data_IF_355731669895
#
_entry.id   IF_355731669895
#
_cell.length_a   1.000
_cell.length_b   1.000
_cell.length_c   1.000
_cell.angle_alpha   90.00
_cell.angle_beta   90.00
_cell.angle_gamma   90.00
#
_symmetry.space_group_name_H-M   'P 1'
#
loop_
_entity.id
_entity.type
_entity.pdbx_description
1 polymer ?
#
# COMPACT_ATOMS: atom_id res chain seq x y z
N UNK A 1 -10.24 63.03 -3.04
CA UNK A 1 -10.90 62.18 -4.06
C UNK A 1 -9.92 60.62 -4.35
N UNK A 2 -10.58 59.85 -3.92
CA UNK A 2 -10.63 58.41 -3.81
C UNK A 2 -11.06 58.07 -5.47
N UNK A 3 -10.55 56.56 -5.39
CA UNK A 3 -10.53 55.60 -5.33
C UNK A 3 -10.30 54.12 -4.63
N UNK A 4 -10.34 53.36 -4.03
CA UNK A 4 -10.29 52.53 -3.69
C UNK A 4 -9.91 50.88 -4.71
N UNK A 5 -8.78 50.16 -4.66
CA UNK A 5 -8.86 49.43 -5.19
C UNK A 5 -8.74 48.18 -4.02
N UNK A 6 -10.10 47.33 -4.42
CA UNK A 6 -9.88 45.54 -3.47
C UNK A 6 -9.00 44.57 -4.14
N UNK A 7 -8.37 44.05 -3.31
CA UNK A 7 -7.28 43.16 -3.75
C UNK A 7 -8.58 41.76 -3.63
N UNK A 8 -8.74 41.41 -4.47
CA UNK A 8 -9.63 40.37 -5.21
C UNK A 8 -7.75 38.97 -4.63
N UNK A 9 -8.20 38.39 -3.60
CA UNK A 9 -7.42 37.37 -3.17
C UNK A 9 -8.26 35.80 -4.13
N UNK A 10 -7.33 35.72 -5.05
CA UNK A 10 -7.46 34.14 -5.79
C UNK A 10 -7.51 33.14 -4.84
N UNK A 11 -8.47 32.55 -4.39
CA UNK A 11 -8.07 31.27 -3.72
C UNK A 11 -8.27 30.33 -5.02
N UNK A 12 -6.72 29.23 -5.04
CA UNK A 12 -6.64 28.35 -5.95
C UNK A 12 -7.37 27.00 -5.40
N UNK A 13 -8.43 26.80 -5.54
CA UNK A 13 -9.10 25.56 -4.87
C UNK A 13 -8.49 24.05 -6.21
N UNK A 14 -7.77 23.39 -5.30
CA UNK A 14 -7.18 21.93 -5.88
C UNK A 14 -8.19 21.82 -7.02
N UNK A 15 -7.88 21.12 -8.54
CA UNK A 15 -8.67 21.27 -9.57
C UNK A 15 -8.93 19.43 -9.29
N UNK A 16 -8.65 18.61 -8.95
CA UNK A 16 -8.46 17.51 -9.46
C UNK A 16 -9.61 16.49 -8.52
N UNK A 17 -10.31 17.04 -7.27
CA UNK A 17 -11.25 16.37 -7.01
C UNK A 17 -12.90 16.45 -7.87
N UNK A 18 -12.74 17.54 -8.54
CA UNK A 18 -13.77 17.75 -9.23
C UNK A 18 -14.24 17.21 -11.19
N UNK A 19 -13.39 16.54 -11.46
CA UNK A 19 -13.01 15.67 -12.30
C UNK A 19 -14.04 14.39 -12.50
N UNK A 20 -13.51 13.87 -11.59
CA UNK A 20 -14.11 12.18 -11.42
C UNK A 20 -15.36 12.07 -10.69
N UNK A 21 -15.73 12.72 -9.96
CA UNK A 21 -17.33 12.96 -9.67
C UNK A 21 -18.33 13.44 -10.78
N UNK A 22 -17.61 14.45 -11.41
CA UNK A 22 -18.01 14.50 -12.93
C UNK A 22 -18.05 13.66 -13.91
N UNK A 23 -17.47 13.22 -14.36
CA UNK A 23 -17.14 11.91 -15.35
C UNK A 23 -18.71 10.87 -15.11
N UNK A 24 -18.59 10.74 -14.14
CA UNK A 24 -19.64 9.24 -13.68
C UNK A 24 -21.32 10.15 -13.48
N UNK A 25 -21.15 11.52 -13.15
CA UNK A 25 -22.31 11.96 -12.94
C UNK A 25 -23.17 12.84 -14.24
N UNK A 26 -21.94 13.02 -15.11
CA UNK A 26 -22.59 13.01 -16.38
C UNK A 26 -22.55 11.64 -17.28
N UNK A 27 -21.70 10.74 -16.99
CA UNK A 27 -22.35 9.35 -17.76
C UNK A 27 -23.81 8.94 -17.26
N UNK A 28 -23.58 9.09 -15.85
CA UNK A 28 -25.36 9.11 -15.22
C UNK A 28 -26.65 9.33 -16.11
N UNK A 29 -26.47 11.16 -16.22
CA UNK A 29 -27.40 11.69 -16.86
C UNK A 29 -27.56 11.40 -18.43
N UNK A 30 -26.27 11.18 -18.87
CA UNK A 30 -26.42 10.83 -20.43
C UNK A 30 -27.24 9.57 -20.45
N UNK A 31 -27.28 8.68 -19.74
CA UNK A 31 -27.87 7.55 -19.53
C UNK A 31 -29.51 7.47 -19.29
N UNK A 32 -29.71 8.39 -18.44
CA UNK A 32 -30.92 8.70 -17.83
C UNK A 32 -31.86 9.83 -18.84
N UNK A 33 -31.70 10.44 -19.53
CA UNK A 33 -32.03 11.29 -20.62
C UNK A 33 -32.41 10.32 -22.04
N UNK A 34 -31.90 9.08 -22.30
CA UNK A 34 -32.37 8.49 -23.80
C UNK A 34 -32.87 7.14 -23.30
N UNK A 35 -33.98 6.93 -22.49
CA UNK A 35 -34.91 6.17 -22.24
C UNK A 35 -36.31 6.65 -21.63
N UNK A 36 -37.03 7.22 -22.87
CA UNK A 36 -38.30 7.42 -22.81
C UNK A 36 -39.13 6.51 -24.13
N UNK A 37 -38.95 5.05 -23.06
CA UNK A 37 -39.47 3.75 -24.40
C UNK A 37 -40.29 3.06 -23.03
N UNK A 38 -41.73 3.18 -23.01
CA UNK A 38 -42.78 2.25 -21.85
C UNK A 38 -42.51 0.83 -22.81
N UNK A 39 -41.48 -0.53 -21.86
CA UNK A 39 -41.54 -1.66 -22.37
C UNK A 39 -40.76 -2.34 -22.46
N UNK A 40 -39.56 -3.10 -21.69
CA UNK A 40 -39.45 -3.96 -21.91
C UNK A 40 -38.30 -4.26 -20.62
N UNK A 41 -38.45 -5.28 -19.66
CA UNK A 41 -37.75 -5.81 -18.86
C UNK A 41 -36.41 -5.84 -18.98
N UNK A 42 -36.13 -4.20 -18.82
CA UNK A 42 -34.71 -4.20 -18.28
C UNK A 42 -34.22 -4.32 -17.07
N UNK A 43 -34.80 -4.22 -16.39
CA UNK A 43 -34.53 -4.62 -14.85
C UNK A 43 -33.15 -5.86 -14.27
N UNK A 44 -32.84 -6.80 -14.97
CA UNK A 44 -32.55 -8.04 -14.76
C UNK A 44 -30.89 -7.10 -15.81
N UNK A 45 -30.51 -7.28 -16.82
CA UNK A 45 -29.04 -7.12 -17.42
C UNK A 45 -28.48 -5.75 -16.76
N UNK A 46 -29.05 -4.53 -16.36
CA UNK A 46 -28.34 -3.40 -16.22
C UNK A 46 -28.64 -3.48 -14.03
N UNK A 47 -28.64 -4.61 -13.33
CA UNK A 47 -28.45 -4.64 -12.57
C UNK A 47 -27.20 -5.47 -12.23
N UNK A 48 -27.20 -6.38 -13.13
CA UNK A 48 -25.97 -7.31 -13.42
C UNK A 48 -24.88 -6.64 -13.66
N UNK A 49 -25.03 -5.75 -14.75
CA UNK A 49 -23.94 -5.09 -15.44
C UNK A 49 -23.32 -3.74 -14.16
N UNK A 50 -23.72 -3.43 -12.97
CA UNK A 50 -23.91 -2.12 -12.28
C UNK A 50 -22.93 -3.04 -11.29
N UNK A 51 -23.54 -4.31 -10.99
CA UNK A 51 -22.71 -5.00 -9.85
C UNK A 51 -21.36 -5.97 -10.19
N UNK A 52 -21.24 -5.83 -11.72
CA UNK A 52 -20.06 -6.20 -12.27
C UNK A 52 -19.22 -4.99 -12.03
N UNK A 53 -19.91 -4.11 -12.60
CA UNK A 53 -18.77 -2.71 -12.21
C UNK A 53 -18.37 -2.55 -10.83
N UNK A 54 -19.14 -2.48 -10.13
CA UNK A 54 -18.98 -2.34 -8.29
C UNK A 54 -18.04 -3.26 -7.92
N UNK A 55 -18.36 -4.64 -8.41
CA UNK A 55 -17.16 -6.17 -8.00
C UNK A 55 -15.28 -5.49 -8.97
N UNK A 56 -15.84 -5.02 -10.21
CA UNK A 56 -14.43 -4.52 -10.80
C UNK A 56 -14.09 -3.17 -10.13
N UNK A 57 -14.31 -2.77 -9.24
CA UNK A 57 -14.01 -0.98 -8.48
C UNK A 57 -13.68 -1.68 -7.22
N UNK A 58 -14.20 -2.42 -6.47
CA UNK A 58 -13.74 -3.02 -4.86
C UNK A 58 -12.72 -3.71 -4.92
N UNK A 59 -11.98 -4.11 -6.42
CA UNK A 59 -11.07 -4.70 -6.18
C UNK A 59 -9.45 -4.21 -6.67
N UNK A 60 -9.76 -2.85 -7.08
CA UNK A 60 -8.52 -2.38 -6.60
C UNK A 60 -8.09 -1.94 -5.07
N UNK A 61 -6.87 -3.26 -4.27
CA UNK A 61 -6.18 -2.87 -3.35
C UNK A 61 -4.72 -2.35 -3.68
N UNK A 62 -4.95 -1.22 -3.70
CA UNK A 62 -3.69 -0.66 -4.00
C UNK A 62 -2.26 -0.87 -2.95
N UNK A 63 -1.41 -1.57 -3.45
CA UNK A 63 -0.84 -2.10 -2.69
C UNK A 63 0.43 -0.95 -2.04
N UNK A 64 0.45 -0.93 -0.74
CA UNK A 64 1.25 -0.09 -0.22
C UNK A 64 2.66 -0.76 0.02
N UNK A 65 3.71 0.54 -0.12
CA UNK A 65 4.99 0.33 0.32
C UNK A 65 5.42 0.86 1.16
N UNK A 66 6.52 0.16 2.17
CA UNK A 66 6.48 0.50 3.51
C UNK A 66 8.38 0.56 3.55
N UNK A 67 8.74 1.83 3.31
CA UNK A 67 10.47 1.25 3.41
C UNK A 67 10.68 1.11 4.70
N UNK A 68 11.33 0.34 5.18
CA UNK A 68 11.94 -0.35 6.56
C UNK A 68 12.43 0.41 7.26
N UNK A 69 12.43 0.47 8.62
CA UNK A 69 13.01 1.93 9.11
C UNK A 69 12.81 3.49 8.59
N UNK A 70 12.07 3.47 7.54
CA UNK A 70 12.24 5.05 7.24
C UNK A 70 13.45 5.42 6.71
N UNK A 71 13.85 6.44 7.08
CA UNK A 71 14.54 7.39 6.78
C UNK A 71 16.26 6.55 6.94
N UNK A 72 16.09 5.45 8.48
CA UNK A 72 17.08 5.35 8.75
C UNK A 72 17.40 3.80 7.98
N UNK A 73 16.18 3.35 7.65
CA UNK A 73 17.09 2.29 6.28
C UNK A 73 16.83 0.43 7.20
N UNK A 74 17.52 -0.35 6.66
CA UNK A 74 17.25 -1.75 7.23
C UNK A 74 18.73 -1.79 8.01
N UNK A 75 19.39 -1.19 9.06
CA UNK A 75 20.56 -0.90 9.57
C UNK A 75 20.78 -1.26 11.07
N UNK A 76 22.03 -1.80 11.72
CA UNK A 76 21.87 -1.86 13.18
C UNK A 76 21.04 -0.97 14.15
N UNK A 77 20.69 -1.26 14.87
CA UNK A 77 20.33 -0.16 16.01
C UNK A 77 19.47 0.59 15.84
N UNK A 78 18.50 0.46 15.04
CA UNK A 78 17.06 1.05 14.16
C UNK A 78 16.18 0.16 14.91
N UNK A 79 15.02 0.83 16.06
CA UNK A 79 13.78 0.32 16.89
C UNK A 79 12.87 -0.25 15.61
N UNK A 80 12.89 -1.00 14.92
CA UNK A 80 12.08 -1.94 14.42
C UNK A 80 10.73 -2.35 14.94
N UNK A 81 10.35 -2.27 16.61
CA UNK A 81 9.39 -2.30 16.88
C UNK A 81 8.28 -0.77 16.86
N UNK A 82 9.37 0.51 16.82
CA UNK A 82 8.47 1.46 16.93
C UNK A 82 8.06 1.91 15.84
N UNK A 83 9.21 1.49 15.02
CA UNK A 83 8.66 1.55 13.16
C UNK A 83 7.62 1.03 12.96
N UNK A 84 6.95 0.01 13.80
CA UNK A 84 5.58 -0.88 13.11
C UNK A 84 4.70 -0.60 13.88
N UNK A 85 4.69 0.77 14.76
CA UNK A 85 3.54 1.72 15.62
C UNK A 85 2.53 2.26 14.56
N UNK A 86 1.35 2.05 15.00
CA UNK A 86 0.23 2.49 13.51
C UNK A 86 0.41 1.84 12.21
N UNK A 87 1.24 1.26 11.73
CA UNK A 87 1.05 0.61 10.46
C UNK A 87 0.14 -0.99 10.60
N UNK A 88 -0.12 -1.00 9.60
CA UNK A 88 -1.03 -2.39 9.24
C UNK A 88 -0.72 -2.80 7.74
N UNK A 89 -0.64 -4.09 7.83
CA UNK A 89 0.00 -4.91 6.39
C UNK A 89 -1.28 -5.72 6.02
N UNK A 90 -1.07 -5.33 4.54
CA UNK A 90 -2.18 -6.35 3.71
C UNK A 90 -1.57 -7.24 2.82
N UNK A 91 -2.14 -8.50 2.20
CA UNK A 91 -1.54 -9.09 1.57
C UNK A 91 -1.70 -8.30 0.51
N UNK A 92 -0.69 -8.25 -0.61
CA UNK A 92 -0.16 -7.39 -1.88
C UNK A 92 0.65 -6.33 -1.47
N UNK A 93 0.81 -5.84 -0.02
CA UNK A 93 1.97 -4.90 0.36
C UNK A 93 3.37 -5.15 -0.11
N UNK A 94 4.16 -4.21 0.04
CA UNK A 94 5.00 -4.35 -0.24
C UNK A 94 6.29 -3.76 0.76
N UNK A 95 7.35 -4.38 1.21
CA UNK A 95 8.37 -3.94 1.97
C UNK A 95 9.65 -3.97 1.49
N UNK A 96 10.10 -2.57 1.28
CA UNK A 96 10.98 -2.12 0.95
C UNK A 96 12.49 -1.93 1.56
N UNK A 97 13.52 -2.57 1.16
CA UNK A 97 15.11 -3.07 2.63
C UNK A 97 16.37 -1.57 1.63
N UNK A 98 16.17 -0.27 2.46
CA UNK A 98 17.21 -0.45 1.91
C UNK A 98 18.64 -0.19 3.08
N UNK A 99 19.47 -0.53 2.09
CA UNK A 99 20.89 -0.69 3.04
C UNK A 99 22.18 -0.33 2.32
N UNK A 100 23.61 -0.62 2.92
CA UNK A 100 24.85 -0.60 2.08
C UNK A 100 24.97 -2.09 1.71
N UNK A 101 25.15 -2.20 0.36
CA UNK A 101 24.87 -3.82 0.27
C UNK A 101 26.81 -4.22 0.51
N UNK A 102 26.79 -5.10 1.10
CA UNK A 102 27.72 -5.84 1.73
C UNK A 102 28.26 -5.26 2.71
N UNK A 103 27.23 -4.80 3.89
CA UNK A 103 27.28 -4.59 5.45
C UNK A 103 26.22 -5.18 5.78
N UNK A 104 25.10 -5.54 4.86
CA UNK A 104 23.86 -6.05 5.71
C UNK A 104 23.12 -7.07 4.57
N UNK A 105 21.80 -7.77 4.92
CA UNK A 105 21.20 -8.73 3.75
C UNK A 105 19.62 -8.82 5.17
N UNK A 106 18.81 -9.77 3.92
CA UNK A 106 17.77 -9.62 4.35
C UNK A 106 17.19 -11.22 4.13
N UNK A 107 17.51 -11.78 5.60
CA UNK A 107 17.15 -13.32 4.83
C UNK A 107 15.90 -13.68 5.69
N UNK A 108 14.59 -14.19 4.88
CA UNK A 108 13.69 -14.92 5.10
C UNK A 108 13.74 -15.77 5.91
N UNK A 109 12.95 -15.80 7.56
CA UNK A 109 13.25 -16.93 7.82
C UNK A 109 11.94 -17.37 8.68
N UNK A 110 11.42 -18.58 9.35
CA UNK A 110 10.43 -18.61 10.26
C UNK A 110 10.92 -18.15 11.36
N UNK A 111 9.45 -18.07 12.80
CA UNK A 111 9.54 -17.47 13.86
C UNK A 111 10.78 -18.14 14.70
N UNK A 112 11.12 -19.91 14.50
CA UNK A 112 12.51 -20.92 15.30
C UNK A 112 14.01 -20.12 14.43
N UNK A 113 13.40 -19.67 13.03
CA UNK A 113 14.81 -18.56 12.76
C UNK A 113 14.73 -17.42 13.20
N UNK A 114 14.04 -16.91 13.37
CA UNK A 114 13.86 -15.23 13.94
C UNK A 114 14.46 -15.46 15.14
N UNK A 115 13.94 -16.84 16.37
CA UNK A 115 13.90 -16.30 17.64
C UNK A 115 15.43 -16.94 18.23
N UNK A 116 15.74 -17.45 17.08
CA UNK A 116 17.20 -17.94 16.90
C UNK A 116 18.83 -17.13 16.42
N UNK A 117 17.92 -16.24 15.81
CA UNK A 117 18.85 -15.56 14.59
C UNK A 117 19.67 -16.32 13.65
N UNK A 118 18.69 -17.32 13.32
CA UNK A 118 19.38 -19.01 12.51
C UNK A 118 18.98 -18.16 10.79
N UNK A 119 19.73 -18.24 10.11
CA UNK A 119 19.04 -17.91 8.69
C UNK A 119 19.35 -19.31 7.81
N UNK A 120 19.36 -20.53 8.45
CA UNK A 120 19.01 -21.96 7.84
C UNK A 120 17.77 -22.72 8.94
N UNK A 121 16.69 -22.86 8.35
CA UNK A 121 16.51 -23.19 6.74
C UNK A 121 16.04 -21.33 6.54
N UNK A 122 15.81 -21.04 5.56
CA UNK A 122 15.10 -20.16 5.11
C UNK A 122 14.33 -20.05 3.49
N UNK A 123 13.51 -18.92 3.05
CA UNK A 123 12.95 -18.72 2.23
C UNK A 123 13.13 -17.83 1.46
N UNK A 124 13.98 -17.38 0.82
CA UNK A 124 15.18 -16.10 0.58
C UNK A 124 16.06 -15.46 1.13
N UNK A 125 16.89 -14.85 0.11
CA UNK A 125 18.02 -14.33 0.82
C UNK A 125 18.72 -13.02 0.08
N UNK A 126 18.49 -12.03 0.31
CA UNK A 126 18.20 -10.81 -0.16
C UNK A 126 19.96 -10.03 -0.07
N UNK A 127 20.84 -9.13 -0.83
CA UNK A 127 22.00 -8.65 -0.75
C UNK A 127 22.27 -7.24 -1.50
N UNK A 128 21.12 -6.86 -2.31
CA UNK A 128 21.46 -6.19 -3.66
C UNK A 128 21.18 -4.45 -2.57
N UNK A 129 20.99 -4.39 -1.46
CA UNK A 129 21.62 -3.34 -0.80
C UNK A 129 19.98 -2.01 -1.31
N UNK A 130 19.05 -2.84 -1.53
CA UNK A 130 18.03 -1.79 -2.07
C UNK A 130 17.21 -3.46 -2.25
N UNK A 131 16.58 -4.60 -1.91
CA UNK A 131 15.79 -5.19 -1.87
C UNK A 131 13.64 -4.66 -1.49
N UNK A 132 13.40 -5.22 -2.43
CA UNK A 132 11.46 -5.70 -2.90
C UNK A 132 11.14 -6.62 -2.15
N UNK A 133 10.15 -6.67 -1.33
CA UNK A 133 9.54 -7.71 -0.79
C UNK A 133 8.01 -7.88 -0.87
N UNK A 134 7.21 -8.74 -1.52
CA UNK A 134 6.08 -8.50 -1.69
C UNK A 134 5.46 -9.19 -0.60
N UNK A 135 4.73 -8.91 0.09
CA UNK A 135 3.52 -9.84 1.50
C UNK A 135 2.91 -10.62 0.57
N UNK A 136 3.13 -11.92 0.50
CA UNK A 136 2.32 -12.13 -0.79
C UNK A 136 1.11 -13.42 0.16
N UNK A 137 0.73 -13.81 1.35
CA UNK A 137 0.37 -14.58 1.97
C UNK A 137 0.26 -13.69 3.42
N UNK A 138 -1.32 -13.78 4.07
CA UNK A 138 -1.52 -13.62 5.88
C UNK A 138 -0.77 -14.36 6.52
N UNK A 139 -0.57 -13.91 7.58
CA UNK A 139 0.07 -14.08 9.01
C UNK A 139 1.68 -13.50 8.95
N UNK A 140 2.34 -14.07 10.12
CA UNK A 140 3.32 -13.38 10.59
C UNK A 140 4.57 -13.73 9.45
N UNK A 141 5.60 -12.61 8.95
CA UNK A 141 6.37 -13.04 8.33
C UNK A 141 7.65 -12.00 9.09
N UNK A 142 8.58 -12.87 8.85
CA UNK A 142 9.73 -13.14 9.76
C UNK A 142 11.42 -12.65 8.93
N UNK A 143 11.94 -11.40 9.04
CA UNK A 143 13.12 -11.36 8.08
C UNK A 143 14.29 -10.54 9.21
N UNK A 144 15.50 -11.55 9.12
CA UNK A 144 16.69 -11.00 9.81
C UNK A 144 17.70 -10.46 9.03
N UNK A 145 18.46 -9.89 9.60
CA UNK A 145 20.02 -9.56 9.09
C UNK A 145 21.03 -10.78 9.69
N UNK A 146 21.68 -11.51 8.87
CA UNK A 146 22.42 -12.55 9.24
C UNK A 146 23.39 -12.30 9.96
N UNK A 147 24.04 -11.10 9.72
CA UNK A 147 25.29 -11.07 10.42
C UNK A 147 25.14 -9.98 11.71
N UNK A 148 23.69 -9.56 12.04
CA UNK A 148 23.71 -8.16 12.92
C UNK A 148 22.63 -8.36 13.86
N UNK A 149 21.47 -9.49 13.72
CA UNK A 149 20.05 -10.39 14.33
C UNK A 149 20.97 -10.78 16.02
N UNK A 150 21.80 -10.92 15.90
CA UNK A 150 22.19 -11.66 17.91
C UNK A 150 22.68 -10.23 18.40
N UNK A 151 23.50 -9.53 17.83
CA UNK A 151 24.19 -8.18 18.25
C UNK A 151 23.37 -6.90 18.77
N UNK A 152 22.64 -6.76 17.24
CA UNK A 152 21.89 -5.27 17.17
C UNK A 152 20.49 -5.64 16.98
N UNK A 153 20.09 -6.66 17.75
CA UNK A 153 18.33 -7.10 17.03
C UNK A 153 17.84 -6.71 15.73
N UNK A 154 18.41 -6.13 14.71
CA UNK A 154 18.02 -6.14 13.37
C UNK A 154 17.26 -7.51 12.77
N UNK A 155 16.33 -7.52 12.92
CA UNK A 155 15.08 -8.36 13.02
C UNK A 155 13.60 -7.73 12.64
N UNK A 156 12.44 -8.02 12.19
CA UNK A 156 11.66 -7.76 11.98
C UNK A 156 10.56 -8.72 11.56
N UNK A 157 9.75 -8.86 12.50
CA UNK A 157 8.53 -9.56 12.13
C UNK A 157 7.15 -8.38 11.52
N UNK A 158 6.49 -9.05 10.63
CA UNK A 158 5.26 -8.03 10.11
C UNK A 158 3.92 -9.20 10.32
N UNK A 159 3.42 -8.98 10.94
CA UNK A 159 2.04 -9.17 10.59
C UNK A 159 1.09 -9.22 9.76
N UNK A 160 0.72 -9.92 8.66
CA UNK A 160 -0.11 -9.28 7.41
C UNK A 160 -1.32 -9.90 7.42
N UNK A 161 -2.62 -9.30 7.14
CA UNK A 161 -3.90 -9.35 6.78
C UNK A 161 -4.34 -10.06 5.37
N UNK A 162 -5.57 -10.85 5.76
CA UNK A 162 -6.14 -10.51 4.11
C UNK A 162 -6.72 -9.98 3.77
N UNK A 163 -6.45 -9.14 2.62
CA UNK A 163 -7.29 -7.67 2.40
C UNK A 163 -8.40 -8.67 1.44
#
# INVERSE_FOLDING_TARGET
>A
MHPRQELFKSQTLSHDWLNFNNIVFFAYLMFATRTQEPSLKFNKIFSCSIKHLCCLYYSMVLATEYVVGDDEGWNSGVDYYAWLDGKTFYVGDVLVFNYNAGDHNVIVVDADGYDKCSASPNWGSYDSGNDVITLSSPGDNYYICQWHCDYTDQKLKVTVLQS
#
